data_IF_682569322910
#
_entry.id   IF_682569322910
#
_cell.length_a   1.000
_cell.length_b   1.000
_cell.length_c   1.000
_cell.angle_alpha   90.00
_cell.angle_beta   90.00
_cell.angle_gamma   90.00
#
_symmetry.space_group_name_H-M   'P 1'
#
loop_
_entity.id
_entity.type
_entity.pdbx_description
1 polymer ?
#
# COMPACT_ATOMS: atom_id res chain seq x y z
N UNK A 1 -0.90 -3.69 8.92
CA UNK A 1 -1.21 -3.62 7.92
C UNK A 1 -2.06 -4.97 7.12
N UNK A 2 -0.89 -6.16 6.92
CA UNK A 2 -1.37 -7.47 6.71
C UNK A 2 -2.57 -8.28 7.26
N UNK A 3 -3.59 -7.67 8.67
CA UNK A 3 -4.59 -7.80 9.06
C UNK A 3 -5.47 -7.19 8.66
N UNK A 4 -4.74 -5.58 8.80
CA UNK A 4 -6.63 -4.79 8.12
C UNK A 4 -6.49 -4.80 6.67
N UNK A 5 -5.56 -6.00 5.62
CA UNK A 5 -5.67 -5.78 4.35
C UNK A 5 -6.56 -7.08 4.50
N UNK A 6 -6.39 -7.88 4.83
CA UNK A 6 -6.94 -9.42 5.31
C UNK A 6 -8.35 -9.01 5.24
N UNK A 7 -8.55 -8.29 6.45
CA UNK A 7 -10.09 -8.19 6.77
C UNK A 7 -10.80 -7.60 5.82
N UNK A 8 -10.07 -6.28 5.27
CA UNK A 8 -11.24 -5.40 4.07
C UNK A 8 -11.32 -6.12 3.24
N UNK A 9 -10.16 -6.97 2.64
CA UNK A 9 -10.52 -8.46 1.33
C UNK A 9 -11.38 -8.96 1.54
N UNK A 10 -11.77 -9.28 3.19
CA UNK A 10 -12.86 -10.61 3.44
C UNK A 10 -14.15 -9.73 3.40
N UNK A 11 -14.52 -8.11 4.08
CA UNK A 11 -15.59 -7.72 4.15
C UNK A 11 -16.16 -7.30 2.60
N UNK A 12 -15.07 -6.90 2.05
CA UNK A 12 -15.60 -6.19 0.46
C UNK A 12 -15.96 -7.59 -0.50
N UNK A 13 -15.29 -9.00 -0.31
CA UNK A 13 -16.01 -10.21 -0.85
C UNK A 13 -17.59 -10.18 0.40
N UNK A 14 -17.58 -10.56 0.99
CA UNK A 14 -18.57 -10.52 1.81
C UNK A 14 -20.07 -9.69 0.77
N UNK A 15 -19.57 -8.26 0.81
CA UNK A 15 -20.60 -7.46 -0.12
C UNK A 15 -20.70 -7.67 -1.46
N UNK A 16 -19.75 -8.87 -2.25
CA UNK A 16 -20.17 -9.16 -3.21
C UNK A 16 -18.80 -8.26 -4.18
N UNK A 17 -17.80 -7.53 -3.68
CA UNK A 17 -17.16 -6.61 -5.23
C UNK A 17 -16.25 -8.26 -5.12
N UNK A 18 -15.68 -8.18 -6.66
CA UNK A 18 -14.81 -8.80 -6.84
C UNK A 18 -13.42 -8.32 -7.12
N UNK A 19 -11.78 -8.87 -6.64
CA UNK A 19 -11.46 -8.04 -6.25
C UNK A 19 -9.78 -8.86 -6.84
N UNK A 20 -8.87 -7.73 -7.19
CA UNK A 20 -7.82 -8.31 -7.21
C UNK A 20 -6.39 -7.75 -5.90
N UNK A 21 -5.95 -8.39 -5.90
CA UNK A 21 -4.76 -8.69 -4.54
C UNK A 21 -3.02 -8.39 -5.12
N UNK A 22 -2.50 -7.35 -5.36
CA UNK A 22 -0.75 -7.08 -5.39
C UNK A 22 -0.60 -6.89 -3.72
N UNK A 23 0.46 -7.82 -3.70
CA UNK A 23 1.24 -8.10 -2.46
C UNK A 23 2.43 -8.86 -2.55
N UNK A 24 3.33 -7.97 -1.88
CA UNK A 24 4.77 -8.36 -1.48
C UNK A 24 4.75 -10.11 -0.63
N UNK A 25 5.48 -10.60 -0.73
CA UNK A 25 5.08 -12.02 -0.11
C UNK A 25 6.22 -12.57 -0.35
N UNK A 26 6.58 -13.55 0.88
CA UNK A 26 7.62 -14.84 0.58
C UNK A 26 7.22 -16.20 -0.36
N UNK A 27 7.85 -16.96 -1.27
CA UNK A 27 7.73 -18.01 -1.54
C UNK A 27 6.98 -19.27 -0.91
N UNK A 28 7.09 -19.21 0.51
CA UNK A 28 6.48 -20.21 1.56
C UNK A 28 5.44 -19.64 2.02
N UNK A 29 4.75 -18.16 1.86
CA UNK A 29 3.88 -17.64 2.29
C UNK A 29 2.40 -18.21 1.61
N UNK A 30 1.30 -18.69 2.70
CA UNK A 30 -0.07 -19.15 2.30
C UNK A 30 -0.59 -17.89 2.13
N UNK A 31 -1.23 -17.57 1.37
CA UNK A 31 -2.14 -16.50 0.98
C UNK A 31 -3.86 -17.00 0.93
N UNK A 32 -4.00 -16.98 1.86
CA UNK A 32 -5.90 -17.26 2.20
C UNK A 32 -6.49 -16.19 1.52
N UNK A 33 -7.53 -16.27 0.77
CA UNK A 33 -8.44 -15.58 0.34
C UNK A 33 -9.83 -15.54 -0.26
N UNK A 34 -10.37 -14.86 -0.34
CA UNK A 34 -11.99 -15.50 -0.87
C UNK A 34 -11.87 -15.91 -2.21
N UNK A 35 -12.70 -16.89 -2.72
CA UNK A 35 -12.95 -17.24 -3.94
C UNK A 35 -13.14 -16.04 -5.04
N UNK A 36 -13.60 -15.22 -4.63
CA UNK A 36 -13.67 -13.93 -5.63
C UNK A 36 -12.76 -12.78 -5.91
N UNK A 37 -11.37 -13.45 -5.03
CA UNK A 37 -10.47 -12.65 -5.17
C UNK A 37 -9.26 -13.02 -5.82
N UNK A 38 -8.55 -12.22 -6.80
CA UNK A 38 -7.46 -12.85 -7.79
C UNK A 38 -6.11 -12.16 -6.77
N UNK A 39 -5.44 -13.37 -6.73
CA UNK A 39 -3.84 -12.68 -5.97
C UNK A 39 -2.65 -12.57 -7.42
N UNK A 40 -2.29 -11.64 -7.19
CA UNK A 40 -0.97 -10.82 -8.02
C UNK A 40 0.35 -11.14 -7.31
N UNK A 41 0.41 -12.09 -6.42
CA UNK A 41 2.37 -12.16 -5.61
C UNK A 41 3.35 -11.35 -6.11
N UNK A 42 4.14 -10.89 -5.22
CA UNK A 42 5.28 -10.14 -5.88
C UNK A 42 6.71 -10.95 -4.72
N UNK A 43 6.96 -11.79 -5.15
CA UNK A 43 8.37 -12.69 -4.29
C UNK A 43 9.52 -11.96 -3.81
N UNK A 44 9.46 -11.86 -2.91
CA UNK A 44 10.53 -11.30 -2.22
C UNK A 44 11.72 -12.52 -2.04
N UNK A 45 12.61 -11.97 -1.98
CA UNK A 45 14.28 -13.46 -2.05
C UNK A 45 13.84 -14.37 -3.09
N UNK A 46 13.73 -13.63 -4.04
CA UNK A 46 13.87 -14.22 -5.57
C UNK A 46 14.80 -13.50 -6.42
N UNK A 47 15.52 -14.21 -7.44
CA UNK A 47 16.17 -13.31 -8.04
C UNK A 47 15.74 -11.67 -8.71
N UNK A 48 14.65 -11.62 -9.13
CA UNK A 48 14.13 -10.02 -9.16
C UNK A 48 14.03 -9.66 -7.62
N UNK A 49 13.82 -9.79 -6.63
CA UNK A 49 13.74 -8.99 -5.61
C UNK A 49 14.87 -9.90 -4.53
N UNK A 50 16.13 -9.47 -4.22
CA UNK A 50 17.24 -10.50 -3.53
C UNK A 50 17.18 -10.55 -2.40
N UNK A 51 16.23 -9.37 -1.80
CA UNK A 51 16.81 -8.96 -0.79
C UNK A 51 15.33 -8.84 0.01
N UNK A 52 14.83 -9.25 1.59
CA UNK A 52 13.87 -8.51 2.36
C UNK A 52 12.74 -8.09 2.08
N UNK A 53 11.49 -9.01 2.25
CA UNK A 53 10.20 -7.65 2.13
C UNK A 53 10.62 -6.24 2.73
N UNK A 54 10.33 -5.34 2.05
CA UNK A 54 10.46 -4.27 2.67
C UNK A 54 9.57 -3.74 4.04
N UNK A 55 9.66 -3.31 5.10
CA UNK A 55 8.76 -3.34 6.18
C UNK A 55 8.46 -1.64 6.57
N UNK A 56 7.47 -1.52 6.53
CA UNK A 56 6.99 -0.53 7.12
C UNK A 56 7.26 0.13 8.87
N UNK A 57 7.79 -1.17 9.30
CA UNK A 57 8.42 -0.15 10.74
C UNK A 57 10.13 -0.99 10.63
N UNK A 58 10.50 -0.23 11.20
CA UNK A 58 11.81 -0.38 11.91
C UNK A 58 12.08 -1.92 12.48
N UNK A 59 10.98 -2.27 12.98
CA UNK A 59 10.96 -3.62 13.70
C UNK A 59 9.79 -4.05 13.47
N UNK A 60 10.27 -5.61 12.74
CA UNK A 60 9.14 -6.09 11.52
C UNK A 60 8.98 -7.77 12.81
N UNK A 61 7.94 -8.36 13.11
CA UNK A 61 7.96 -9.79 14.01
C UNK A 61 8.53 -11.04 12.53
N UNK A 62 9.29 -10.47 11.40
CA UNK A 62 9.36 -10.90 10.63
C UNK A 62 10.79 -10.40 9.76
N UNK A 63 11.58 -11.20 9.09
CA UNK A 63 12.96 -10.47 8.46
C UNK A 63 12.30 -9.50 7.18
N UNK A 64 12.99 -8.59 7.34
CA UNK A 64 12.71 -7.43 6.33
C UNK A 64 13.85 -6.62 6.32
N UNK A 65 13.53 -5.63 5.32
CA UNK A 65 14.30 -4.65 4.80
C UNK A 65 13.62 -3.41 5.62
N UNK A 66 14.32 -2.64 5.76
CA UNK A 66 13.89 -1.19 6.67
C UNK A 66 14.29 -0.03 5.37
N UNK A 67 13.00 0.90 5.12
CA UNK A 67 13.37 2.03 4.25
C UNK A 67 14.66 2.48 4.43
N UNK A 68 15.34 3.03 5.20
CA UNK A 68 16.70 3.63 5.75
C UNK A 68 17.62 3.20 5.36
N UNK A 69 17.46 1.29 4.81
CA UNK A 69 18.40 0.59 4.24
C UNK A 69 18.19 0.14 2.89
N UNK A 70 16.90 0.70 2.11
CA UNK A 70 17.06 0.62 0.77
C UNK A 70 17.66 1.35 0.03
N UNK A 71 18.56 1.05 -0.82
CA UNK A 71 19.41 2.09 -1.89
C UNK A 71 18.33 2.18 -3.34
N UNK A 72 19.05 2.91 -3.27
CA UNK A 72 18.18 3.43 -5.13
C UNK A 72 18.28 2.25 -6.10
N UNK A 73 19.14 1.25 -5.85
CA UNK A 73 18.71 0.01 -6.90
C UNK A 73 17.92 -0.64 -6.37
N UNK A 74 18.06 -1.02 -4.64
CA UNK A 74 16.95 -2.00 -4.44
C UNK A 74 15.45 -1.33 -4.63
N UNK A 75 15.10 0.32 -4.48
CA UNK A 75 14.10 1.28 -4.85
C UNK A 75 13.52 1.18 -6.22
N UNK A 76 14.93 0.75 -7.21
CA UNK A 76 14.32 0.66 -8.55
C UNK A 76 13.81 -0.82 -9.15
N UNK A 77 14.49 -1.95 -8.41
CA UNK A 77 13.80 -3.44 -8.41
C UNK A 77 12.46 -3.52 -8.18
N UNK A 78 12.16 -2.95 -6.73
CA UNK A 78 10.96 -2.82 -6.19
C UNK A 78 10.01 -2.39 -7.26
N UNK A 79 10.36 -1.01 -7.87
CA UNK A 79 9.21 -0.24 -8.47
C UNK A 79 9.04 -1.24 -9.65
N UNK A 80 10.00 -1.93 -10.68
CA UNK A 80 9.87 -2.46 -11.46
C UNK A 80 9.24 -3.79 -11.41
N UNK A 81 9.38 -4.74 -10.31
CA UNK A 81 8.47 -5.73 -10.23
C UNK A 81 7.12 -5.19 -9.55
N UNK A 82 6.65 -4.54 -8.79
CA UNK A 82 5.56 -4.19 -8.51
C UNK A 82 4.71 -3.69 -9.34
N UNK A 83 5.31 -2.63 -10.36
CA UNK A 83 4.62 -2.13 -11.61
C UNK A 83 4.19 -2.81 -12.17
N UNK A 84 5.48 -4.38 -13.33
CA UNK A 84 5.15 -4.80 -14.03
C UNK A 84 3.57 -5.95 -13.31
N UNK A 85 3.80 -6.33 -12.18
CA UNK A 85 2.66 -7.53 -11.25
C UNK A 85 1.15 -6.40 -11.50
N UNK A 86 1.28 -4.82 -10.97
CA UNK A 86 -0.04 -3.83 -11.50
C UNK A 86 -0.84 -3.75 -12.27
N UNK A 87 0.61 -4.01 -13.73
CA UNK A 87 0.05 -3.73 -14.98
C UNK A 87 -0.35 -4.96 -15.69
N UNK A 88 -0.30 -6.17 -15.17
CA UNK A 88 -0.77 -7.57 -15.41
C UNK A 88 -1.94 -7.77 -14.71
N UNK A 89 -2.17 -7.22 -13.55
CA UNK A 89 -3.82 -6.72 -12.94
C UNK A 89 -4.46 -6.21 -13.72
N UNK A 90 -3.90 -4.72 -13.71
CA UNK A 90 -4.90 -4.11 -13.82
C UNK A 90 -5.85 -4.52 -15.59
N UNK A 91 -4.51 -5.31 -16.31
CA UNK A 91 -5.06 -5.45 -17.81
C UNK A 91 -6.05 -6.36 -17.72
N UNK A 92 -5.61 -7.49 -16.77
CA UNK A 92 -6.30 -8.53 -16.65
C UNK A 92 -7.77 -8.59 -16.02
N UNK A 93 -7.51 -7.84 -15.00
CA UNK A 93 -8.93 -7.58 -13.83
C UNK A 93 -9.83 -6.36 -14.45
N UNK A 94 -9.17 -5.54 -15.00
CA UNK A 94 -9.74 -4.14 -15.80
C UNK A 94 -10.21 -3.70 -14.09
N UNK A 95 -9.65 -2.78 -13.42
CA UNK A 95 -10.31 -2.54 -12.00
C UNK A 95 -11.31 -0.95 -11.86
N UNK A 96 -11.96 -0.40 -11.49
CA UNK A 96 -12.82 0.66 -11.48
C UNK A 96 -12.10 1.42 -10.39
N UNK A 97 -11.49 0.84 -9.51
CA UNK A 97 -10.69 2.07 -8.32
C UNK A 97 -9.29 1.27 -8.23
N UNK A 98 -8.65 1.52 -7.53
CA UNK A 98 -7.12 1.27 -6.65
C UNK A 98 -7.23 1.57 -5.10
N UNK A 99 -7.46 0.43 -4.44
CA UNK A 99 -7.51 1.15 -2.77
C UNK A 99 -5.83 0.65 -2.93
N UNK A 100 -4.89 1.52 -1.97
CA UNK A 100 -3.52 1.54 -1.82
C UNK A 100 -3.06 1.78 -0.06
N UNK A 101 -2.42 0.87 0.02
CA UNK A 101 -2.16 0.78 1.63
C UNK A 101 -0.91 1.60 2.07
N UNK A 102 -0.60 2.00 3.07
CA UNK A 102 0.30 2.97 3.29
C UNK A 102 0.72 4.11 2.36
N UNK A 103 0.53 5.44 2.26
CA UNK A 103 0.92 6.44 1.61
C UNK A 103 2.58 7.06 2.04
N UNK A 104 3.13 5.62 0.99
CA UNK A 104 4.28 5.58 0.81
C UNK A 104 5.15 5.40 -0.60
N UNK A 105 6.34 4.92 -0.56
CA UNK A 105 6.74 4.62 -2.28
C UNK A 105 5.99 4.02 -2.96
N UNK A 106 5.70 2.57 -2.78
CA UNK A 106 4.76 1.88 -3.75
C UNK A 106 3.12 2.98 -3.98
N UNK A 107 2.57 3.42 -3.13
CA UNK A 107 1.21 3.95 -3.55
C UNK A 107 1.63 5.68 -4.71
N UNK A 108 2.95 6.22 -3.87
CA UNK A 108 3.16 6.93 -4.81
C UNK A 108 3.53 6.80 -6.43
N UNK A 109 4.48 4.98 -6.94
CA UNK A 109 4.29 4.66 -7.87
C UNK A 109 3.11 4.07 -8.52
N UNK A 110 2.17 4.01 -7.73
CA UNK A 110 0.78 3.55 -8.29
C UNK A 110 0.10 5.06 -8.73
N UNK A 111 0.13 6.12 -8.18
CA UNK A 111 -0.56 7.34 -8.53
C UNK A 111 0.17 7.50 -9.79
N UNK A 112 1.45 7.68 -9.97
CA UNK A 112 2.37 8.04 -11.23
C UNK A 112 1.88 7.46 -12.42
N UNK A 113 1.98 5.67 -12.78
CA UNK A 113 1.92 4.93 -12.96
C UNK A 113 0.44 4.79 -13.73
N UNK A 114 -0.42 5.03 -12.96
CA UNK A 114 -1.68 4.77 -13.37
C UNK A 114 -2.80 6.31 -12.81
N UNK A 115 -2.45 7.54 -13.72
CA UNK A 115 -2.99 8.24 -13.77
C UNK A 115 -4.40 8.49 -14.12
N UNK A 116 -5.18 7.55 -15.06
CA UNK A 116 -6.17 6.88 -15.35
C UNK A 116 -7.32 6.44 -14.40
N UNK A 117 -6.70 5.76 -13.47
CA UNK A 117 -7.67 5.23 -12.39
C UNK A 117 -8.12 5.94 -11.41
N UNK A 118 -8.97 6.36 -10.51
CA UNK A 118 -9.18 6.03 -9.17
C UNK A 118 -8.05 5.47 -8.34
N UNK A 119 -7.40 6.46 -6.79
CA UNK A 119 -6.52 5.75 -6.54
C UNK A 119 -6.58 6.85 -5.12
N UNK A 120 -7.12 5.35 -4.01
CA UNK A 120 -7.12 5.89 -2.64
C UNK A 120 -6.23 5.62 -2.13
N UNK A 121 -5.58 5.95 -1.12
CA UNK A 121 -4.69 5.66 0.07
C UNK A 121 -5.28 5.77 1.46
N UNK A 122 -4.58 4.25 2.03
CA UNK A 122 -4.75 4.38 3.40
C UNK A 122 -3.70 4.65 4.33
N UNK A 123 -3.60 5.48 5.01
CA UNK A 123 -2.58 5.97 6.11
C UNK A 123 -2.60 4.66 7.23
N UNK A 124 -1.78 4.22 7.70
CA UNK A 124 -1.17 3.59 9.15
C UNK A 124 -0.50 4.15 9.49
N UNK A 125 0.07 5.25 10.06
CA UNK A 125 0.83 6.09 10.74
C UNK A 125 1.65 5.32 10.73
N UNK A 126 2.41 4.39 10.56
CA UNK A 126 3.94 3.68 10.36
C UNK A 126 4.92 4.60 9.25
N UNK A 127 3.39 4.44 7.84
CA UNK A 127 4.18 5.51 6.76
C UNK A 127 4.73 6.86 7.16
N UNK A 128 4.23 7.12 7.79
CA UNK A 128 3.94 9.07 8.11
C UNK A 128 5.38 8.91 8.64
N UNK A 129 5.52 8.48 9.63
CA UNK A 129 6.68 8.25 10.71
C UNK A 129 8.12 7.79 9.75
N UNK A 130 7.97 6.93 8.73
CA UNK A 130 9.04 6.45 7.76
C UNK A 130 9.27 7.68 6.54
N UNK A 131 8.77 8.45 6.39
CA UNK A 131 8.48 9.55 5.52
C UNK A 131 9.62 10.55 5.77
N UNK A 132 8.88 10.50 7.52
CA UNK A 132 9.68 12.02 8.77
C UNK A 132 10.89 11.23 8.74
N UNK A 133 11.55 10.33 8.63
CA UNK A 133 12.90 9.67 8.97
C UNK A 133 13.62 9.53 7.78
N UNK A 134 13.36 8.87 6.89
CA UNK A 134 13.67 8.62 5.47
C UNK A 134 13.92 9.71 4.33
N UNK A 135 15.06 10.00 4.08
CA UNK A 135 14.86 10.96 2.86
C UNK A 135 14.94 9.91 1.21
N UNK A 136 15.28 8.52 1.00
CA UNK A 136 15.14 8.42 -0.03
C UNK A 136 13.33 8.23 -0.75
N UNK A 137 13.62 9.11 -1.77
CA UNK A 137 12.35 9.48 -2.60
C UNK A 137 11.49 10.33 -1.70
N UNK A 138 11.72 10.91 -0.81
CA UNK A 138 10.87 11.75 -0.03
C UNK A 138 9.92 12.60 -0.76
N UNK A 139 10.71 13.92 -1.86
CA UNK A 139 9.43 14.82 -2.81
C UNK A 139 9.00 13.93 -3.50
N UNK A 140 9.63 13.45 -3.98
CA UNK A 140 8.74 12.10 -4.81
C UNK A 140 7.39 11.92 -4.66
N UNK A 141 7.35 10.60 -2.99
CA UNK A 141 6.65 10.18 -2.34
C UNK A 141 5.16 11.81 -2.08
N UNK A 142 5.47 12.88 -1.31
CA UNK A 142 4.70 13.60 -0.86
C UNK A 142 4.11 14.05 -2.20
N UNK A 143 4.99 14.32 -3.50
CA UNK A 143 4.52 15.04 -4.65
C UNK A 143 3.37 13.95 -5.76
N UNK A 144 3.48 12.88 -5.49
CA UNK A 144 2.30 11.96 -5.64
C UNK A 144 1.39 11.45 -5.08
N UNK A 145 1.44 11.28 -3.67
CA UNK A 145 0.52 11.16 -2.70
C UNK A 145 -0.67 12.22 -2.45
N UNK A 146 -0.01 13.90 -3.11
CA UNK A 146 -0.88 14.81 -3.20
C UNK A 146 -2.14 14.58 -4.36
N UNK A 147 -1.36 13.99 -5.27
CA UNK A 147 -2.23 13.39 -6.50
C UNK A 147 -3.53 12.64 -6.30
N UNK A 148 -4.12 11.85 -5.50
CA UNK A 148 -4.45 10.86 -4.74
C UNK A 148 -5.76 11.42 -5.00
N UNK A 149 -7.08 10.68 -5.53
CA UNK A 149 -8.39 10.68 -5.33
C UNK A 149 -9.19 11.32 -3.92
N UNK A 150 -8.49 10.37 -3.14
CA UNK A 150 -8.72 10.10 -1.81
C UNK A 150 -7.76 9.26 -0.53
N UNK A 151 -7.86 9.96 0.53
CA UNK A 151 -6.92 9.45 1.60
C UNK A 151 -7.78 9.36 2.60
N UNK A 152 -7.62 7.92 3.51
CA UNK A 152 -8.45 7.44 4.65
C UNK A 152 -7.14 7.70 5.60
N UNK A 153 -7.81 8.53 6.64
CA UNK A 153 -7.07 8.47 7.56
C UNK A 153 -7.91 7.59 8.79
N UNK A 154 -6.85 7.41 10.12
CA UNK A 154 -7.53 6.68 11.12
C UNK A 154 -8.29 7.54 12.47
N UNK A 155 -8.05 9.06 12.69
CA UNK A 155 -8.55 9.57 12.90
C UNK A 155 -7.85 11.39 12.73
N UNK A 156 -8.74 12.03 13.65
CA UNK A 156 -9.12 13.44 13.38
C UNK A 156 -7.32 14.32 13.23
N UNK A 157 -6.83 13.65 14.48
CA UNK A 157 -5.30 14.04 14.59
C UNK A 157 -4.19 13.66 13.11
N UNK A 158 -4.59 12.47 12.89
CA UNK A 158 -3.69 11.57 11.94
C UNK A 158 -4.24 13.07 10.46
N UNK A 159 -5.28 13.03 9.97
CA UNK A 159 -6.00 13.51 8.99
C UNK A 159 -5.17 15.09 8.94
N UNK A 160 -5.15 15.54 9.95
CA UNK A 160 -4.55 17.40 10.17
C UNK A 160 -2.94 16.90 9.71
N UNK A 161 -2.20 15.82 10.30
CA UNK A 161 -0.79 15.16 10.47
C UNK A 161 -0.58 14.76 8.45
N UNK A 162 -1.45 14.38 8.20
CA UNK A 162 -1.74 13.95 6.19
C UNK A 162 -1.98 15.37 5.57
N UNK A 163 -2.80 16.30 6.01
CA UNK A 163 -3.32 17.68 5.34
C UNK A 163 -1.83 18.22 5.17
N UNK A 164 -1.09 18.26 6.04
CA UNK A 164 0.28 19.31 6.39
C UNK A 164 1.21 18.53 5.63
N UNK A 165 1.81 17.41 6.17
CA UNK A 165 2.48 16.77 5.43
C UNK A 165 2.62 16.09 3.73
N UNK A 166 1.67 16.14 3.00
CA UNK A 166 1.26 16.79 1.75
C UNK A 166 0.93 17.38 1.20
N UNK A 167 1.00 18.64 1.75
CA UNK A 167 -0.66 19.49 1.21
C UNK A 167 -1.73 19.38 0.54
N UNK A 168 -2.17 18.66 0.78
CA UNK A 168 -3.34 18.30 0.29
C UNK A 168 -4.63 18.89 1.37
N UNK A 169 -5.98 18.87 0.93
CA UNK A 169 -7.14 19.96 1.29
C UNK A 169 -7.71 18.66 2.17
N UNK A 170 -8.41 19.38 3.14
CA UNK A 170 -9.18 18.83 4.18
C UNK A 170 -10.12 17.72 3.44
N UNK A 171 -10.90 18.07 2.52
CA UNK A 171 -11.72 17.85 1.73
C UNK A 171 -11.15 16.31 0.69
N UNK A 172 -10.07 16.38 0.78
CA UNK A 172 -9.27 15.13 0.29
C UNK A 172 -9.25 13.98 0.74
N UNK A 173 -8.99 14.48 3.03
CA UNK A 173 -8.63 13.23 3.84
C UNK A 173 -10.37 12.86 4.17
N UNK A 174 -10.50 11.45 4.30
CA UNK A 174 -11.85 11.26 5.33
C UNK A 174 -11.19 10.62 6.34
N UNK A 175 -11.88 10.50 7.62
CA UNK A 175 -11.92 9.41 8.50
C UNK A 175 -12.63 8.12 8.69
N UNK A 176 -11.70 7.21 8.61
CA UNK A 176 -12.73 5.69 8.04
C UNK A 176 -12.56 5.49 9.43
N UNK A 177 -11.82 5.56 10.70
CA UNK A 177 -11.30 4.62 11.79
C UNK A 177 -10.31 3.40 11.31
N UNK A 178 -10.30 2.65 12.34
CA UNK A 178 -9.29 1.13 11.96
C UNK A 178 -10.72 0.47 11.94
N UNK A 179 -11.95 0.39 12.43
CA UNK A 179 -12.75 -0.47 12.28
C UNK A 179 -12.48 -1.91 13.50
N UNK A 180 -13.12 -2.52 13.52
CA UNK A 180 -12.78 -3.71 14.10
C UNK A 180 -13.93 -4.91 13.77
N UNK A 181 -13.68 -5.79 14.16
CA UNK A 181 -14.41 -7.57 13.51
C UNK A 181 -15.08 -7.67 14.69
N UNK A 182 -16.82 -7.22 14.37
CA UNK A 182 -17.83 -7.68 15.23
C UNK A 182 -18.07 -9.03 15.53
N UNK A 183 -17.36 -9.85 14.66
CA UNK A 183 -17.45 -11.28 14.83
C UNK A 183 -16.51 -11.96 16.12
N UNK A 184 -15.36 -11.62 16.50
CA UNK A 184 -14.36 -11.58 16.88
C UNK A 184 -14.41 -11.18 18.06
N UNK A 185 -15.07 -9.84 18.45
CA UNK A 185 -15.46 -9.42 19.97
C UNK A 185 -16.83 -9.48 20.04
#
# INVERSE_FOLDING_TARGET
SGVFLTELVKELAAKGHEQAVVAGVYKEDKTEVPENTKIYPVIFKSEELPFPIAGMSDEMPYESTRYCDMTEEMAGQFANVFLTKIRQAVKEFQPDLILSHHLYLLTALVREHFPELPVYGFCHNTDLRQLQKNVLKQEYIKAQIAKLNRIFALHEEQKTQICQMFHVTAEQVEVSGMGYNSHIF
#
